data_IF_853245536624
#
_entry.id   IF_853245536624
#
_cell.length_a   1.000
_cell.length_b   1.000
_cell.length_c   1.000
_cell.angle_alpha   90.00
_cell.angle_beta   90.00
_cell.angle_gamma   90.00
#
_symmetry.space_group_name_H-M   'P 1'
#
loop_
_entity.id
_entity.type
_entity.pdbx_description
1 polymer ?
#
# COMPACT_ATOMS: atom_id res chain seq x y z
N UNK A 1 1.59 17.70 -6.08
CA UNK A 1 1.70 16.20 -6.62
C UNK A 1 3.63 16.05 -6.47
N UNK A 2 3.61 14.99 -5.55
CA UNK A 2 5.03 14.89 -5.04
C UNK A 2 5.53 14.00 -6.06
N UNK A 3 5.96 14.29 -6.63
CA UNK A 3 7.03 12.97 -7.80
C UNK A 3 8.70 12.52 -6.97
N UNK A 4 8.05 11.30 -6.59
CA UNK A 4 8.90 10.66 -5.73
C UNK A 4 10.02 9.82 -6.95
N UNK A 5 11.21 10.82 -7.36
CA UNK A 5 12.71 9.91 -7.79
C UNK A 5 13.04 8.97 -6.87
N UNK A 6 12.72 7.53 -6.87
CA UNK A 6 13.89 6.25 -7.16
C UNK A 6 13.13 5.12 -7.17
N UNK A 7 13.82 4.60 -8.66
CA UNK A 7 13.30 3.21 -8.51
C UNK A 7 14.75 2.42 -9.72
N UNK A 8 15.11 3.44 -9.17
CA UNK A 8 16.51 3.55 -10.24
C UNK A 8 16.62 3.35 -11.41
N UNK A 9 15.51 3.75 -12.35
CA UNK A 9 15.00 4.33 -13.59
C UNK A 9 13.45 4.52 -13.75
N UNK A 10 12.86 4.29 -12.64
CA UNK A 10 11.33 4.30 -12.84
C UNK A 10 10.84 5.53 -12.09
N UNK A 11 9.55 5.45 -12.02
CA UNK A 11 8.75 6.72 -11.23
C UNK A 11 7.61 5.88 -10.55
N UNK A 12 7.48 6.20 -9.12
CA UNK A 12 6.20 6.26 -8.44
C UNK A 12 5.39 7.27 -8.29
N UNK A 13 4.44 7.60 -7.84
CA UNK A 13 3.24 8.71 -7.66
C UNK A 13 2.45 8.51 -7.11
N UNK A 14 2.13 9.65 -5.69
CA UNK A 14 1.16 9.19 -4.89
C UNK A 14 -0.40 10.27 -5.19
N UNK A 15 -0.80 9.27 -5.13
CA UNK A 15 -2.35 9.51 -4.25
C UNK A 15 -2.17 9.41 -2.48
N UNK A 16 -2.61 9.62 -1.61
CA UNK A 16 -2.50 9.02 -0.33
C UNK A 16 -2.53 7.22 -0.28
N UNK A 17 -3.30 6.93 -1.01
CA UNK A 17 -3.83 5.14 -0.53
C UNK A 17 -3.67 4.48 -1.86
N UNK A 18 -3.29 5.48 -2.76
CA UNK A 18 -2.67 4.74 -4.65
C UNK A 18 -1.69 5.18 -5.18
N UNK A 19 -0.97 4.38 -5.59
CA UNK A 19 0.19 4.37 -6.34
C UNK A 19 0.01 3.77 -7.55
N UNK A 20 0.97 4.21 -8.32
CA UNK A 20 2.21 3.77 -9.84
C UNK A 20 3.03 3.64 -9.57
N UNK A 21 3.54 2.29 -10.26
CA UNK A 21 4.91 1.93 -10.04
C UNK A 21 5.24 1.93 -12.26
N UNK A 22 6.09 2.36 -12.14
CA UNK A 22 6.91 2.26 -13.82
C UNK A 22 8.23 2.20 -13.97
N UNK A 23 8.62 1.38 -14.79
CA UNK A 23 10.60 0.86 -14.62
C UNK A 23 10.73 -0.85 -14.78
N UNK A 24 11.99 -1.12 -15.64
CA UNK A 24 12.07 -2.64 -15.48
C UNK A 24 11.06 -3.39 -15.40
N UNK A 25 10.48 -3.45 -16.82
CA UNK A 25 8.93 -4.23 -17.24
C UNK A 25 7.83 -3.85 -16.67
N UNK A 26 7.62 -3.18 -15.39
CA UNK A 26 6.54 -2.86 -14.59
C UNK A 26 5.78 -2.06 -15.32
N UNK A 27 5.11 -1.86 -15.61
CA UNK A 27 4.12 -0.86 -15.54
C UNK A 27 2.28 -1.14 -14.78
N UNK A 28 2.32 -0.42 -13.61
CA UNK A 28 1.65 -0.22 -12.22
C UNK A 28 0.75 0.95 -12.73
N UNK A 29 -0.65 0.58 -12.62
CA UNK A 29 -1.09 2.05 -12.11
C UNK A 29 -2.39 1.81 -11.32
N UNK A 30 -2.82 3.20 -10.84
CA UNK A 30 -3.44 2.83 -9.80
C UNK A 30 -3.47 1.13 -8.51
N UNK A 31 -2.15 0.82 -8.21
CA UNK A 31 -2.17 -0.23 -6.91
C UNK A 31 -2.29 0.48 -5.08
N UNK A 32 -2.94 -0.53 -4.34
CA UNK A 32 -2.70 0.11 -3.05
C UNK A 32 -1.57 0.15 -2.78
N UNK A 33 -1.53 1.27 -1.68
CA UNK A 33 -0.19 1.66 -1.06
C UNK A 33 -0.49 1.23 0.26
N UNK A 34 0.52 0.29 0.80
CA UNK A 34 0.65 -0.60 2.19
C UNK A 34 2.00 0.26 2.81
N UNK A 35 1.84 0.18 4.22
CA UNK A 35 2.80 0.81 5.18
C UNK A 35 3.62 -0.42 6.05
N UNK A 36 4.78 -0.43 5.98
CA UNK A 36 5.57 -1.63 6.22
C UNK A 36 5.46 -2.02 7.48
N UNK A 37 5.45 -0.89 8.35
CA UNK A 37 4.68 -1.13 9.58
C UNK A 37 3.99 -1.42 10.37
N UNK A 38 2.57 -2.16 9.06
CA UNK A 38 1.94 -3.31 9.14
C UNK A 38 1.82 -4.43 8.39
N UNK A 39 3.01 -4.90 8.21
CA UNK A 39 2.87 -5.79 7.31
C UNK A 39 3.81 -6.72 8.75
N UNK A 40 3.22 -8.24 8.64
CA UNK A 40 3.84 -9.01 9.64
C UNK A 40 4.87 -9.74 9.06
N UNK A 41 5.78 -10.79 9.74
CA UNK A 41 6.93 -11.80 9.41
C UNK A 41 6.14 -12.52 8.15
N UNK A 42 4.88 -12.87 8.64
CA UNK A 42 3.81 -14.12 7.55
C UNK A 42 3.44 -12.81 5.85
N UNK A 43 3.93 -12.32 5.66
CA UNK A 43 3.75 -10.88 4.56
C UNK A 43 2.23 -10.75 4.80
N UNK A 44 1.63 -10.38 5.93
CA UNK A 44 0.41 -10.19 5.96
C UNK A 44 0.12 -8.69 6.34
N UNK A 45 -0.72 -7.67 5.73
CA UNK A 45 -0.89 -6.55 5.99
C UNK A 45 -2.14 -6.13 6.85
N UNK A 46 -1.94 -5.71 7.81
CA UNK A 46 -3.23 -5.66 8.73
C UNK A 46 -3.11 -3.93 8.99
N UNK A 47 -4.45 -3.42 8.55
CA UNK A 47 -4.60 -2.19 8.65
C UNK A 47 -6.94 -2.00 9.64
N UNK A 48 -6.54 -2.24 10.95
CA UNK A 48 -8.01 -1.73 11.19
C UNK A 48 -8.20 -0.44 10.64
N UNK A 49 -8.97 0.08 9.80
CA UNK A 49 -10.08 1.31 9.56
C UNK A 49 -10.26 1.37 10.73
N UNK A 50 -9.79 2.25 11.88
CA UNK A 50 -10.40 2.48 13.08
C UNK A 50 -11.46 3.54 12.74
N UNK A 51 -13.04 3.11 13.25
CA UNK A 51 -14.25 3.56 13.45
C UNK A 51 -14.75 4.14 11.91
N UNK A 52 -15.98 4.53 11.94
CA UNK A 52 -16.49 4.56 10.96
C UNK A 52 -16.14 5.73 9.81
N UNK A 53 -15.19 5.07 8.73
CA UNK A 53 -14.96 5.97 7.51
C UNK A 53 -15.25 5.36 6.67
N UNK A 54 -15.70 4.22 6.39
CA UNK A 54 -16.56 3.53 5.41
C UNK A 54 -17.41 4.22 4.98
N UNK A 55 -18.09 6.16 5.04
CA UNK A 55 -18.56 6.73 3.91
C UNK A 55 -18.15 7.65 3.91
N UNK A 56 -16.87 8.21 4.31
CA UNK A 56 -16.56 9.68 4.81
C UNK A 56 -15.31 9.89 4.05
N UNK A 57 -14.42 9.29 3.41
CA UNK A 57 -12.92 9.22 2.87
C UNK A 57 -13.50 8.78 1.24
N UNK A 58 -13.03 9.59 0.17
CA UNK A 58 -12.90 9.70 -1.28
C UNK A 58 -11.40 8.49 -1.23
N UNK A 59 -10.63 9.08 -0.71
CA UNK A 59 -9.72 8.33 -0.70
C UNK A 59 -9.27 6.90 -0.23
N UNK A 60 -10.10 6.39 0.85
CA UNK A 60 -10.43 5.23 1.63
C UNK A 60 -11.34 4.32 0.22
N UNK A 61 -12.47 5.02 -0.43
CA UNK A 61 -13.34 4.41 -1.61
C UNK A 61 -11.49 4.32 -2.72
N UNK A 62 -10.90 5.11 -2.95
CA UNK A 62 -9.87 4.87 -3.82
C UNK A 62 -8.94 3.63 -3.71
N UNK A 63 -8.75 3.70 -2.41
CA UNK A 63 -7.94 2.31 -1.66
C UNK A 63 -8.56 1.11 -1.83
N UNK A 64 -9.79 1.25 -1.87
CA UNK A 64 -10.75 -0.49 -2.04
C UNK A 64 -10.54 -0.43 -3.40
N UNK A 65 -10.97 0.33 -3.98
CA UNK A 65 -10.84 0.29 -5.80
C UNK A 65 -9.83 -0.15 -6.26
N UNK A 66 -8.39 0.36 -5.53
CA UNK A 66 -7.17 -0.19 -6.27
C UNK A 66 -6.98 -1.20 -5.55
N UNK A 67 -7.34 -1.83 -4.76
CA UNK A 67 -7.16 -3.10 -3.93
C UNK A 67 -8.00 -4.39 -4.27
N UNK A 68 -9.12 -3.75 -5.40
CA UNK A 68 -9.60 -5.21 -5.97
C UNK A 68 -9.35 -5.18 -7.45
N UNK A 69 -9.01 -3.70 -8.12
CA UNK A 69 -8.53 -3.55 -9.26
C UNK A 69 -7.11 -4.39 -10.13
N UNK A 70 -6.16 -4.07 -8.59
CA UNK A 70 -4.78 -4.25 -8.74
C UNK A 70 -4.33 -6.00 -8.43
N UNK A 71 -3.18 -6.33 -9.23
CA UNK A 71 -2.50 -7.67 -8.71
C UNK A 71 -1.59 -7.17 -7.95
N UNK A 72 -0.88 -6.09 -7.85
CA UNK A 72 0.24 -5.50 -6.95
C UNK A 72 0.00 -4.78 -6.22
N UNK A 73 0.52 -4.36 -5.01
CA UNK A 73 0.81 -3.58 -3.51
C UNK A 73 2.16 -2.80 -3.70
N UNK A 74 1.85 -1.90 -3.61
CA UNK A 74 3.13 -0.73 -3.30
C UNK A 74 3.02 -0.87 -2.03
N UNK A 75 4.15 -1.28 -1.44
CA UNK A 75 4.54 -0.98 0.34
C UNK A 75 5.65 0.17 0.06
N UNK A 76 5.07 1.16 1.37
CA UNK A 76 6.25 2.23 1.61
C UNK A 76 6.54 2.22 2.96
N UNK A 77 7.61 2.69 3.06
CA UNK A 77 8.61 2.80 4.54
C UNK A 77 7.26 3.66 5.49
N UNK A 78 7.04 2.57 6.52
CA UNK A 78 6.49 3.05 7.76
C UNK A 78 7.14 2.25 8.79
N UNK A 79 7.67 2.38 9.70
CA UNK A 79 8.17 2.33 11.61
C UNK A 79 7.35 2.52 12.24
N UNK A 80 7.29 1.71 13.58
CA UNK A 80 7.40 2.01 14.90
C UNK A 80 7.38 2.89 16.04
N UNK A 81 7.13 3.91 16.24
CA UNK A 81 8.40 4.67 17.68
C UNK A 81 8.39 4.02 18.64
N UNK A 82 9.17 4.19 19.63
CA UNK A 82 9.22 3.45 21.20
C UNK A 82 8.35 3.24 21.76
N UNK A 83 6.72 4.66 21.29
CA UNK A 83 5.24 4.59 21.62
C UNK A 83 4.35 3.77 20.95
N UNK A 84 4.46 2.57 20.11
CA UNK A 84 4.32 2.14 18.96
C UNK A 84 3.05 2.93 17.53
N UNK A 85 3.65 4.15 17.53
CA UNK A 85 2.83 5.29 17.01
C UNK A 85 3.76 5.30 15.51
N UNK A 86 3.14 5.21 14.67
CA UNK A 86 2.96 4.57 13.35
C UNK A 86 3.93 6.14 12.75
N UNK A 87 5.11 5.91 12.14
CA UNK A 87 5.51 7.12 11.94
C UNK A 87 5.81 6.13 10.21
N UNK A 88 6.17 7.52 8.92
CA UNK A 88 6.18 6.90 7.50
C UNK A 88 7.46 7.91 7.18
N UNK A 89 8.59 7.35 6.39
CA UNK A 89 9.32 8.39 5.20
C UNK A 89 9.47 8.26 4.37
N UNK A 90 7.35 8.07 3.98
CA UNK A 90 7.08 8.04 2.29
C UNK A 90 7.91 7.26 0.93
N UNK A 91 9.38 6.95 1.70
CA UNK A 91 9.89 5.96 0.46
C UNK A 91 9.48 4.75 0.20
N UNK A 92 8.86 4.35 -0.77
CA UNK A 92 9.19 3.29 -1.47
C UNK A 92 10.00 1.59 -1.23
N UNK A 93 9.40 0.68 -0.87
CA UNK A 93 10.77 -0.07 -0.52
C UNK A 93 10.40 -1.75 -0.87
N UNK A 94 9.36 -1.74 -1.62
CA UNK A 94 8.90 -2.95 -2.15
C UNK A 94 7.58 -2.65 -3.47
N UNK A 95 7.10 -3.32 -4.19
CA UNK A 95 6.24 -3.59 -4.93
C UNK A 95 5.64 -5.41 -4.98
N UNK A 96 4.93 -5.87 -4.13
CA UNK A 96 4.50 -7.47 -4.49
C UNK A 96 2.63 -7.53 -4.69
N UNK A 97 3.33 -8.78 -4.99
CA UNK A 97 1.63 -9.34 -5.73
C UNK A 97 0.73 -9.45 -4.94
N UNK A 98 -0.24 -9.48 -5.09
CA UNK A 98 -1.51 -9.94 -3.91
C UNK A 98 -1.88 -10.77 -4.26
N UNK A 99 -1.85 -11.74 -2.85
CA UNK A 99 -2.07 -12.85 -3.48
C UNK A 99 -3.99 -13.21 -2.93
N UNK A 100 -4.18 -12.57 -2.03
CA UNK A 100 -5.95 -12.58 -1.80
C UNK A 100 -5.66 -11.12 -0.45
N UNK A 101 -6.93 -10.84 -0.33
CA UNK A 101 -7.60 -9.39 0.38
C UNK A 101 -8.88 -9.97 0.79
N UNK A 102 -9.17 -9.63 2.10
CA UNK A 102 -10.44 -9.38 2.61
C UNK A 102 -10.63 -8.10 3.70
N UNK A 103 -11.73 -7.46 3.34
CA UNK A 103 -12.36 -6.08 3.67
C UNK A 103 -13.73 -6.51 4.75
N UNK A 104 -13.21 -6.54 6.49
CA UNK A 104 -14.16 -6.73 6.90
C UNK A 104 -15.35 -5.00 7.06
N UNK A 105 -16.47 -6.11 7.69
CA UNK A 105 -18.06 -4.90 7.96
C UNK A 105 -17.62 -3.46 8.52
N UNK A 106 -16.19 -3.18 9.17
CA UNK A 106 -16.05 -2.10 9.86
C UNK A 106 -15.13 -1.40 8.80
N UNK A 107 -14.63 -2.12 7.74
CA UNK A 107 -13.41 -1.49 6.63
C UNK A 107 -12.16 -2.05 7.56
N UNK A 108 -11.88 -2.75 7.97
CA UNK A 108 -10.69 -3.15 8.09
C UNK A 108 -10.05 -4.00 6.87
N UNK A 109 -8.75 -4.09 6.43
CA UNK A 109 -8.13 -4.41 5.76
C UNK A 109 -7.26 -5.25 5.82
N UNK A 110 -7.17 -6.92 5.14
CA UNK A 110 -6.48 -7.68 5.67
C UNK A 110 -5.77 -8.15 4.02
N UNK A 111 -4.48 -7.77 3.70
CA UNK A 111 -3.60 -8.26 2.32
C UNK A 111 -2.78 -9.27 2.49
N UNK A 112 -3.08 -10.87 2.35
CA UNK A 112 -1.39 -11.40 1.82
C UNK A 112 -1.45 -11.07 0.91
N UNK A 113 0.19 -10.81 1.33
CA UNK A 113 1.40 -10.64 0.09
C UNK A 113 1.63 -11.61 -0.57
N UNK A 114 1.93 -11.79 -2.21
CA UNK A 114 3.05 -12.57 -2.65
C UNK A 114 4.94 -12.49 -2.62
N UNK A 115 4.89 -12.63 -3.79
CA UNK A 115 6.07 -12.91 -4.70
C UNK A 115 6.44 -11.07 -4.64
N UNK A 116 7.67 -10.79 -3.35
CA UNK A 116 8.07 -9.40 -4.12
C UNK A 116 8.85 -9.26 -5.57
N UNK A 117 8.00 -8.23 -5.98
CA UNK A 117 8.59 -7.73 -7.72
C UNK A 117 9.04 -6.91 -7.97
N UNK A 118 9.44 -6.02 -7.60
CA UNK A 118 10.38 -4.75 -6.86
C UNK A 118 10.77 -4.19 -5.79
N UNK A 119 11.83 -3.68 -5.85
CA UNK A 119 12.48 -2.54 -4.57
C UNK A 119 11.81 -1.36 -3.97
#
# INVERSE_FOLDING_TARGET
>A
MIKMRDLNSGFAYRSSWTGHAKGRGLNISNAPVLHSARIDANQVYRDPFKGPRHRFSKKYEQFIAALKASEYAIVRHGGKDENEELFGSGKLIAVYEIVSHEIDESGGVEVQLGKRVAF
#
